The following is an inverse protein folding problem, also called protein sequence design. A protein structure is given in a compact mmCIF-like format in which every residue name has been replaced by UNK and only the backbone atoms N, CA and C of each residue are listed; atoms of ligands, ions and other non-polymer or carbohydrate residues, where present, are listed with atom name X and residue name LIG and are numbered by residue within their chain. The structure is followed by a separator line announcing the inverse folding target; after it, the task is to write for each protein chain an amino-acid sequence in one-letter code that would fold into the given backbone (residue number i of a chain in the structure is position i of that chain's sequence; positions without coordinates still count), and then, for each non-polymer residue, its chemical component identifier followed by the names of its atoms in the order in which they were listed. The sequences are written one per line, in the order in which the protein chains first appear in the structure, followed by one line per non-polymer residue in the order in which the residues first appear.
data_IF_592338292945
#
_entry.id   IF_592338292945
#
_cell.length_a   1.000
_cell.length_b   1.000
_cell.length_c   1.000
_cell.angle_alpha   90.00
_cell.angle_beta   90.00
_cell.angle_gamma   90.00
#
_symmetry.space_group_name_H-M   'P 1'
#
loop_
_entity.id
_entity.type
_entity.pdbx_description
1 polymer ?
#
# COMPACT_ATOMS: atom_id res chain seq x y z
N UNK A 1 -17.19 -75.49 -39.30
CA UNK A 1 -18.06 -75.43 -40.44
C UNK A 1 -17.66 -74.63 -41.74
N UNK A 2 -16.83 -75.19 -43.15
CA UNK A 2 -16.21 -74.75 -43.60
C UNK A 2 -17.36 -74.16 -44.61
N UNK A 3 -16.92 -72.40 -45.24
CA UNK A 3 -16.49 -72.65 -46.72
C UNK A 3 -17.34 -70.82 -46.83
N UNK A 4 -16.48 -70.06 -47.55
CA UNK A 4 -15.55 -70.05 -49.02
C UNK A 4 -15.00 -69.08 -49.24
N UNK A 5 -14.31 -69.35 -50.02
CA UNK A 5 -12.97 -68.21 -50.89
C UNK A 5 -13.89 -67.95 -52.27
N UNK A 6 -14.01 -66.42 -52.76
CA UNK A 6 -13.03 -67.16 -54.46
C UNK A 6 -12.56 -65.89 -54.47
N UNK A 7 -10.62 -65.29 -54.55
CA UNK A 7 -10.09 -66.16 -55.61
C UNK A 7 -10.02 -64.76 -57.24
N UNK A 8 -9.02 -63.89 -57.27
CA UNK A 8 -8.50 -64.07 -58.04
C UNK A 8 -8.93 -62.95 -58.98
N UNK A 9 -7.95 -61.77 -59.26
CA UNK A 9 -7.53 -61.09 -60.36
C UNK A 9 -5.94 -60.52 -60.40
N UNK A 10 -4.81 -60.85 -60.88
CA UNK A 10 -3.28 -59.97 -61.39
C UNK A 10 -3.87 -59.47 -63.06
N UNK A 11 -3.63 -57.97 -62.50
CA UNK A 11 -2.88 -57.08 -64.10
C UNK A 11 -1.75 -56.26 -63.30
N UNK A 12 -0.38 -56.25 -64.62
CA UNK A 12 0.27 -55.76 -64.69
C UNK A 12 0.46 -54.40 -65.17
N UNK A 13 0.42 -53.19 -64.39
CA UNK A 13 0.96 -52.41 -65.36
C UNK A 13 2.15 -51.35 -64.32
N UNK A 14 3.06 -51.57 -65.06
CA UNK A 14 3.78 -50.48 -65.64
C UNK A 14 4.07 -48.83 -65.22
N UNK A 15 5.49 -48.46 -64.94
CA UNK A 15 5.80 -47.25 -64.75
C UNK A 15 5.40 -45.92 -64.20
N UNK A 16 5.80 -45.52 -63.34
CA UNK A 16 6.03 -43.92 -63.43
C UNK A 16 6.84 -43.74 -62.30
N UNK A 17 8.17 -43.01 -62.75
CA UNK A 17 9.30 -43.03 -62.09
C UNK A 17 9.06 -41.11 -61.58
N UNK A 18 8.79 -41.14 -59.63
CA UNK A 18 8.82 -39.93 -59.45
C UNK A 18 9.90 -39.64 -58.32
N UNK A 19 10.84 -39.29 -59.10
CA UNK A 19 11.63 -38.17 -58.02
C UNK A 19 11.20 -37.20 -57.29
N UNK A 20 10.89 -37.23 -56.23
CA UNK A 20 10.71 -36.18 -55.08
C UNK A 20 12.21 -35.57 -54.54
N UNK A 21 12.54 -34.85 -54.66
CA UNK A 21 13.29 -34.22 -53.96
C UNK A 21 13.16 -33.79 -52.71
N UNK A 22 13.85 -34.52 -51.79
CA UNK A 22 13.79 -33.76 -50.34
C UNK A 22 14.70 -32.84 -50.30
N UNK A 23 13.97 -31.52 -50.52
CA UNK A 23 14.53 -30.06 -50.36
C UNK A 23 14.58 -30.46 -48.43
N UNK A 24 15.81 -30.13 -47.96
CA UNK A 24 16.56 -29.96 -46.89
C UNK A 24 16.49 -28.53 -46.71
N UNK A 25 15.29 -27.92 -46.67
CA UNK A 25 15.07 -26.67 -45.88
C UNK A 25 15.89 -26.70 -44.45
N UNK A 26 16.67 -26.55 -43.94
CA UNK A 26 17.78 -25.99 -43.33
C UNK A 26 17.32 -24.43 -43.12
N UNK A 27 16.51 -24.44 -42.62
CA UNK A 27 15.98 -22.73 -41.63
C UNK A 27 17.15 -22.90 -40.88
N UNK A 28 18.47 -22.04 -41.37
CA UNK A 28 19.43 -21.46 -40.26
C UNK A 28 18.72 -20.61 -40.04
N UNK A 29 17.36 -20.90 -38.54
CA UNK A 29 17.44 -19.43 -37.41
C UNK A 29 19.17 -19.09 -37.06
N UNK A 30 19.69 -18.16 -37.81
CA UNK A 30 20.53 -17.24 -36.91
C UNK A 30 20.24 -17.34 -35.59
N UNK A 31 21.19 -17.68 -34.61
CA UNK A 31 20.99 -16.99 -33.50
C UNK A 31 20.31 -15.72 -33.66
N UNK A 32 18.76 -15.46 -32.85
CA UNK A 32 18.78 -13.98 -32.65
C UNK A 32 19.79 -13.41 -32.00
N UNK A 33 20.19 -12.39 -32.13
CA UNK A 33 21.51 -11.67 -31.51
C UNK A 33 21.20 -10.96 -30.23
N UNK A 34 21.57 -11.87 -29.07
CA UNK A 34 20.72 -11.19 -27.93
C UNK A 34 21.76 -10.11 -27.69
N UNK A 35 20.89 -8.89 -28.15
CA UNK A 35 21.11 -7.45 -28.01
C UNK A 35 19.85 -6.71 -27.82
N UNK A 36 19.73 -5.35 -27.48
CA UNK A 36 18.99 -4.03 -27.55
C UNK A 36 19.32 -3.53 -28.52
N UNK A 37 18.74 -3.47 -29.58
CA UNK A 37 18.94 -2.68 -31.10
C UNK A 37 17.73 -1.21 -31.24
N UNK A 38 18.43 -0.48 -31.41
CA UNK A 38 17.62 0.46 -32.36
C UNK A 38 17.38 0.45 -33.85
N UNK A 39 16.08 0.05 -34.47
CA UNK A 39 15.40 0.16 -35.42
C UNK A 39 15.04 1.38 -36.46
N UNK A 40 14.76 2.04 -35.14
CA UNK A 40 14.76 3.43 -35.76
C UNK A 40 15.11 4.53 -34.53
N UNK A 41 15.10 5.39 -35.01
CA UNK A 41 15.51 6.88 -33.46
C UNK A 41 15.02 7.00 -32.58
N UNK A 42 13.43 6.05 -32.61
CA UNK A 42 12.82 6.31 -31.20
C UNK A 42 12.37 4.80 -30.69
N UNK A 43 12.71 3.92 -31.87
CA UNK A 43 12.41 2.36 -31.15
C UNK A 43 13.21 1.77 -31.21
N UNK A 44 13.41 0.22 -30.08
CA UNK A 44 14.33 -0.38 -29.23
C UNK A 44 13.76 -1.68 -29.49
N UNK A 45 14.49 -2.46 -29.82
CA UNK A 45 13.42 -4.17 -29.66
C UNK A 45 14.91 -5.21 -28.95
N UNK A 46 14.11 -5.48 -27.84
CA UNK A 46 15.58 -6.11 -27.24
C UNK A 46 14.91 -7.53 -27.34
N UNK A 47 16.24 -8.79 -27.32
CA UNK A 47 15.55 -10.23 -28.14
C UNK A 47 17.06 -10.79 -27.15
N UNK A 48 16.79 -12.55 -27.27
CA UNK A 48 17.40 -12.87 -26.97
C UNK A 48 17.91 -13.44 -25.62
N UNK A 49 18.92 -14.49 -25.33
CA UNK A 49 19.20 -14.57 -23.61
C UNK A 49 20.68 -14.19 -23.58
N UNK A 50 20.67 -13.02 -22.66
CA UNK A 50 21.78 -12.30 -22.76
C UNK A 50 22.19 -12.57 -21.04
N UNK A 51 23.80 -12.61 -21.25
CA UNK A 51 24.54 -13.15 -19.98
C UNK A 51 25.39 -11.66 -19.43
N UNK A 52 24.86 -10.87 -20.00
CA UNK A 52 25.40 -9.63 -19.48
C UNK A 52 24.59 -8.11 -19.59
N UNK A 53 25.25 -7.16 -18.89
CA UNK A 53 24.26 -6.30 -18.67
C UNK A 53 23.93 -5.23 -20.01
N UNK A 54 22.70 -4.77 -19.65
CA UNK A 54 22.32 -4.31 -21.30
C UNK A 54 21.91 -2.98 -21.13
N UNK A 55 22.13 -1.71 -21.64
CA UNK A 55 21.79 -0.55 -21.91
C UNK A 55 21.52 0.22 -23.31
N UNK A 56 20.11 1.01 -22.75
CA UNK A 56 19.52 1.92 -23.73
C UNK A 56 19.34 3.29 -23.05
N UNK A 57 19.89 3.85 -24.39
CA UNK A 57 19.94 5.47 -24.05
C UNK A 57 19.60 6.48 -25.42
N UNK A 58 18.46 7.00 -24.90
CA UNK A 58 17.45 8.18 -26.08
C UNK A 58 17.62 9.62 -25.72
N UNK A 59 18.06 10.36 -26.33
CA UNK A 59 18.24 11.76 -26.30
C UNK A 59 16.69 12.62 -26.74
N UNK A 60 15.94 11.55 -26.92
CA UNK A 60 14.30 11.75 -27.11
C UNK A 60 13.46 10.79 -26.61
N UNK A 61 12.38 11.00 -27.33
CA UNK A 61 11.27 10.22 -27.14
C UNK A 61 11.79 8.48 -27.63
N UNK A 62 11.79 7.56 -26.41
CA UNK A 62 11.81 5.83 -26.57
C UNK A 62 10.54 5.17 -26.64
N UNK A 63 10.31 3.61 -27.26
CA UNK A 63 9.63 2.86 -27.16
C UNK A 63 10.79 2.03 -26.86
N UNK A 64 10.88 0.85 -25.77
CA UNK A 64 11.47 -0.15 -26.09
C UNK A 64 10.84 -1.56 -25.79
N UNK A 65 10.61 -2.43 -26.52
CA UNK A 65 10.10 -3.70 -26.60
C UNK A 65 10.77 -5.26 -26.40
N UNK A 66 9.99 -6.25 -26.14
CA UNK A 66 10.86 -7.15 -26.06
C UNK A 66 10.75 -8.16 -27.28
N UNK A 67 11.00 -9.08 -27.40
CA UNK A 67 10.59 -10.37 -28.01
C UNK A 67 10.28 -11.49 -27.36
N UNK A 68 9.63 -12.35 -28.29
CA UNK A 68 9.80 -13.60 -26.96
C UNK A 68 11.20 -14.47 -27.14
N UNK A 69 11.58 -14.79 -25.65
CA UNK A 69 12.92 -15.62 -25.28
C UNK A 69 13.65 -14.49 -24.78
N UNK A 70 13.26 -12.95 -24.65
CA UNK A 70 14.55 -12.28 -24.19
C UNK A 70 14.36 -12.18 -22.57
N UNK A 71 15.63 -12.48 -22.33
CA UNK A 71 15.82 -12.56 -20.76
C UNK A 71 17.63 -11.78 -20.30
N UNK A 72 17.66 -11.61 -19.38
CA UNK A 72 18.93 -10.87 -18.86
C UNK A 72 19.25 -11.91 -17.89
N UNK A 73 20.75 -12.38 -17.64
CA UNK A 73 21.39 -12.56 -16.45
C UNK A 73 22.86 -12.24 -16.46
N UNK A 74 22.90 -10.92 -15.59
CA UNK A 74 23.93 -9.99 -15.49
C UNK A 74 24.29 -9.92 -14.26
N UNK A 75 26.06 -9.90 -13.92
CA UNK A 75 26.37 -9.49 -12.62
C UNK A 75 26.12 -8.19 -11.95
N UNK A 76 26.57 -6.70 -13.05
CA UNK A 76 25.82 -5.80 -12.85
C UNK A 76 24.43 -6.01 -12.97
N UNK A 77 23.92 -4.76 -13.23
CA UNK A 77 22.97 -3.82 -13.31
C UNK A 77 21.90 -4.86 -14.69
N UNK A 78 21.26 -5.11 -14.82
CA UNK A 78 20.33 -6.51 -15.32
C UNK A 78 20.49 -5.59 -16.97
N UNK A 79 19.33 -4.33 -16.72
CA UNK A 79 18.57 -3.42 -17.59
C UNK A 79 18.92 -2.10 -17.11
N UNK A 80 19.08 -1.22 -18.18
CA UNK A 80 19.23 0.56 -17.88
C UNK A 80 18.52 0.70 -19.20
N UNK A 81 17.29 1.71 -19.03
CA UNK A 81 16.70 2.53 -20.20
C UNK A 81 16.63 4.26 -19.36
N UNK A 82 17.54 4.80 -20.32
CA UNK A 82 17.72 6.53 -20.12
C UNK A 82 17.14 6.81 -21.35
N UNK A 83 16.22 7.75 -20.96
CA UNK A 83 15.30 8.74 -22.20
C UNK A 83 15.34 10.47 -21.49
N UNK A 84 15.18 10.96 -22.10
CA UNK A 84 15.88 12.84 -21.64
C UNK A 84 14.13 12.92 -21.94
N UNK A 85 13.48 12.35 -23.11
CA UNK A 85 12.12 12.27 -23.77
C UNK A 85 10.99 11.45 -23.24
N UNK A 86 9.90 11.04 -23.74
CA UNK A 86 8.99 10.05 -23.28
C UNK A 86 9.99 8.48 -22.94
N UNK A 87 9.42 7.96 -22.05
CA UNK A 87 9.68 6.80 -21.95
C UNK A 87 8.78 5.62 -21.83
N UNK A 88 8.58 4.96 -22.70
CA UNK A 88 7.94 3.58 -23.06
C UNK A 88 8.77 2.01 -23.13
N UNK A 89 8.34 1.28 -21.98
CA UNK A 89 8.82 0.12 -22.28
C UNK A 89 7.76 -0.97 -21.86
N UNK A 90 7.78 -1.82 -23.15
CA UNK A 90 6.55 -2.96 -22.81
C UNK A 90 6.87 -4.16 -23.29
N UNK A 91 6.67 -5.51 -22.17
CA UNK A 91 7.27 -6.72 -22.23
C UNK A 91 6.02 -7.49 -22.05
N UNK A 92 5.89 -8.21 -23.01
CA UNK A 92 4.31 -9.19 -22.73
C UNK A 92 5.08 -10.73 -22.89
N UNK A 93 6.54 -10.66 -23.01
CA UNK A 93 7.32 -12.01 -22.97
C UNK A 93 7.32 -12.76 -21.71
N UNK A 94 6.93 -12.52 -20.47
CA UNK A 94 7.50 -12.99 -19.15
C UNK A 94 8.83 -12.95 -18.97
N UNK A 95 9.48 -12.31 -19.61
CA UNK A 95 11.27 -11.96 -19.65
C UNK A 95 11.90 -12.01 -18.05
N UNK A 96 12.93 -12.89 -18.00
CA UNK A 96 13.81 -12.81 -16.46
C UNK A 96 14.93 -12.21 -17.17
N UNK A 97 14.69 -10.96 -15.86
CA UNK A 97 15.94 -9.97 -15.69
C UNK A 97 16.46 -10.24 -14.62
N UNK A 98 17.45 -10.89 -14.10
CA UNK A 98 18.00 -11.31 -12.95
C UNK A 98 19.75 -10.30 -13.53
N UNK A 99 19.76 -9.82 -11.57
CA UNK A 99 21.24 -8.98 -11.57
C UNK A 99 21.80 -9.71 -10.17
N UNK A 100 23.22 -10.17 -10.14
CA UNK A 100 23.63 -11.22 -9.13
C UNK A 100 24.36 -9.80 -8.18
N UNK A 101 24.75 -8.34 -8.31
CA UNK A 101 24.78 -7.57 -7.80
C UNK A 101 24.88 -6.01 -8.23
N UNK A 102 23.66 -5.73 -8.25
CA UNK A 102 23.18 -5.02 -8.76
C UNK A 102 21.23 -5.25 -8.84
N UNK A 103 20.40 -3.43 -9.59
CA UNK A 103 18.99 -4.20 -10.27
C UNK A 103 19.01 -4.71 -10.81
N UNK A 104 17.77 -5.66 -10.80
CA UNK A 104 16.84 -6.49 -12.12
C UNK A 104 16.89 -5.06 -13.00
N UNK A 105 16.23 -4.15 -13.23
CA UNK A 105 16.01 -2.75 -14.22
C UNK A 105 15.98 -1.26 -13.44
N UNK A 106 16.65 -0.55 -14.23
CA UNK A 106 16.71 1.13 -14.28
C UNK A 106 16.00 1.93 -15.18
N UNK A 107 15.13 2.38 -15.01
CA UNK A 107 13.92 2.70 -15.99
C UNK A 107 13.51 4.32 -15.74
N UNK A 108 14.57 5.01 -16.50
CA UNK A 108 14.28 6.99 -16.22
C UNK A 108 14.24 7.40 -17.35
N UNK A 109 12.79 8.15 -17.33
CA UNK A 109 12.67 9.02 -18.43
C UNK A 109 12.67 10.65 -18.21
N UNK A 110 12.08 11.53 -18.77
CA UNK A 110 11.92 12.69 -18.85
C UNK A 110 12.63 13.82 -18.15
N UNK A 111 14.07 13.26 -18.19
CA UNK A 111 14.90 14.67 -17.72
C UNK A 111 14.85 16.18 -18.59
N UNK A 112 14.45 16.38 -19.51
CA UNK A 112 14.36 17.96 -20.33
C UNK A 112 13.10 17.86 -20.94
N UNK A 113 11.79 17.74 -20.56
CA UNK A 113 10.55 17.76 -20.64
C UNK A 113 9.01 17.64 -19.90
N UNK A 114 8.26 16.96 -20.70
CA UNK A 114 6.99 16.36 -20.15
C UNK A 114 6.76 15.30 -20.67
N UNK A 115 8.22 14.29 -20.81
CA UNK A 115 7.51 13.29 -20.81
C UNK A 115 7.63 11.99 -20.09
N UNK A 116 6.30 11.25 -20.26
CA UNK A 116 5.72 10.59 -19.49
C UNK A 116 6.58 9.29 -19.41
N UNK A 117 7.02 8.38 -18.06
CA UNK A 117 7.44 7.15 -18.60
C UNK A 117 6.18 6.32 -18.25
N UNK A 118 6.23 5.18 -19.07
CA UNK A 118 5.05 4.51 -19.37
C UNK A 118 5.14 2.61 -19.18
N UNK A 119 5.24 2.14 -18.20
CA UNK A 119 5.84 0.96 -17.87
C UNK A 119 4.22 -0.25 -18.34
N UNK A 120 4.63 -1.09 -19.33
CA UNK A 120 4.02 -2.46 -19.42
C UNK A 120 4.64 -3.61 -19.06
N UNK A 121 4.44 -4.69 -18.22
CA UNK A 121 5.47 -5.63 -18.30
C UNK A 121 4.94 -7.31 -17.53
N UNK A 122 4.81 -8.10 -18.02
CA UNK A 122 4.76 -9.19 -17.42
C UNK A 122 6.02 -10.17 -16.84
N UNK A 123 7.19 -9.33 -16.88
CA UNK A 123 8.31 -10.37 -16.80
C UNK A 123 8.47 -10.15 -15.46
N UNK A 124 9.53 -10.99 -14.60
CA UNK A 124 9.93 -11.41 -13.39
C UNK A 124 11.15 -10.64 -13.47
N UNK A 125 11.60 -9.29 -12.73
CA UNK A 125 12.39 -8.41 -12.04
C UNK A 125 13.37 -9.16 -10.64
N UNK A 126 14.49 -9.31 -11.06
CA UNK A 126 15.34 -10.27 -9.26
C UNK A 126 16.61 -9.16 -9.23
N UNK A 127 16.42 -8.42 -8.56
CA UNK A 127 18.43 -7.80 -8.31
C UNK A 127 18.70 -8.10 -6.82
N UNK A 128 20.00 -7.81 -7.02
CA UNK A 128 20.79 -8.61 -5.40
C UNK A 128 20.67 -7.10 -4.27
N UNK A 129 20.20 -5.96 -4.95
CA UNK A 129 19.95 -4.42 -4.68
C UNK A 129 18.33 -4.45 -4.52
N UNK A 130 18.04 -3.37 -5.93
CA UNK A 130 16.89 -3.70 -5.73
C UNK A 130 16.20 -4.81 -7.18
N UNK A 131 14.84 -4.92 -6.66
CA UNK A 131 13.97 -5.54 -8.18
C UNK A 131 13.96 -4.89 -9.47
N UNK A 132 13.55 -3.40 -9.35
CA UNK A 132 13.34 -2.35 -10.68
C UNK A 132 13.87 -1.13 -9.80
N UNK A 133 14.25 -0.04 -10.29
CA UNK A 133 13.59 1.52 -9.60
C UNK A 133 13.40 1.82 -10.95
N UNK A 134 12.42 2.77 -11.07
CA UNK A 134 11.00 3.68 -11.97
C UNK A 134 11.82 4.83 -11.29
N UNK A 135 12.34 6.05 -12.59
CA UNK A 135 12.41 7.36 -11.97
C UNK A 135 11.75 8.14 -13.39
N UNK A 136 11.04 9.51 -12.96
CA UNK A 136 11.08 10.50 -13.56
C UNK A 136 11.27 11.55 -12.91
N UNK A 137 12.73 12.39 -14.20
CA UNK A 137 12.70 13.72 -13.62
C UNK A 137 12.79 14.56 -14.40
N UNK A 138 11.08 14.32 -14.77
CA UNK A 138 10.46 15.52 -15.69
C UNK A 138 9.26 15.84 -15.14
N UNK A 139 8.68 16.80 -16.07
CA UNK A 139 7.56 17.44 -15.69
C UNK A 139 6.05 15.96 -16.28
N UNK A 140 6.67 15.03 -16.78
CA UNK A 140 5.93 14.01 -16.93
C UNK A 140 5.37 13.07 -15.59
N UNK A 141 4.28 12.64 -15.63
CA UNK A 141 4.03 11.69 -14.56
C UNK A 141 5.05 10.19 -15.08
N UNK A 142 4.46 9.10 -13.92
CA UNK A 142 4.89 8.08 -14.11
C UNK A 142 3.52 6.81 -14.30
N UNK A 143 3.52 5.90 -15.16
CA UNK A 143 2.39 4.68 -15.43
C UNK A 143 3.40 3.50 -15.43
N UNK A 144 3.18 3.10 -14.57
CA UNK A 144 3.70 1.17 -14.24
C UNK A 144 2.65 0.20 -14.37
N UNK A 145 2.94 -0.67 -14.64
CA UNK A 145 1.70 -2.28 -14.55
C UNK A 145 2.97 -3.07 -14.74
N UNK A 146 3.30 -3.83 -13.91
CA UNK A 146 3.83 -5.33 -13.83
C UNK A 146 3.15 -6.52 -13.01
N UNK A 147 2.77 -7.06 -13.60
CA UNK A 147 2.10 -8.52 -12.83
C UNK A 147 3.04 -9.86 -12.78
N UNK A 148 4.79 -9.58 -13.34
CA UNK A 148 5.41 -10.58 -12.97
C UNK A 148 5.91 -10.35 -11.50
N UNK A 149 6.49 -11.20 -11.02
CA UNK A 149 7.21 -11.20 -9.75
C UNK A 149 8.78 -9.93 -9.73
N UNK A 150 8.67 -9.36 -8.75
CA UNK A 150 9.75 -8.71 -8.85
C UNK A 150 10.22 -8.81 -6.91
N UNK A 151 11.78 -8.86 -6.99
CA UNK A 151 12.51 -8.95 -5.74
C UNK A 151 14.06 -8.34 -5.91
N UNK A 152 13.75 -7.59 -5.04
CA UNK A 152 14.93 -6.83 -4.79
C UNK A 152 15.73 -7.73 -3.64
N UNK A 153 16.53 -8.00 -2.86
CA UNK A 153 17.36 -8.39 -2.28
C UNK A 153 17.61 -7.39 -1.16
N UNK A 154 18.90 -6.51 -0.93
CA UNK A 154 19.24 -5.49 0.40
C UNK A 154 18.17 -4.31 0.22
N UNK A 155 17.64 -3.98 -1.32
CA UNK A 155 16.79 -2.50 -1.01
C UNK A 155 15.76 -2.74 -1.34
N UNK A 156 15.02 -2.20 -2.65
CA UNK A 156 13.68 -2.48 -2.76
C UNK A 156 13.25 -3.35 -3.51
N UNK A 157 12.18 -4.05 -3.48
CA UNK A 157 11.31 -4.86 -4.51
C UNK A 157 10.98 -3.74 -5.86
N UNK A 158 10.33 -2.47 -5.62
CA UNK A 158 9.43 -1.84 -6.39
C UNK A 158 10.16 -0.80 -5.79
N UNK A 159 10.43 0.39 -6.48
CA UNK A 159 11.00 1.40 -6.33
C UNK A 159 10.58 2.10 -7.15
N UNK A 160 9.95 3.69 -6.79
CA UNK A 160 9.10 4.93 -8.17
C UNK A 160 9.64 6.00 -7.60
N UNK A 161 10.45 7.06 -8.06
CA UNK A 161 10.78 8.40 -7.92
C UNK A 161 10.14 8.90 -9.09
N UNK A 162 9.52 10.37 -8.40
CA UNK A 162 9.48 11.19 -8.92
C UNK A 162 9.80 12.68 -8.47
N UNK A 163 10.98 13.14 -9.82
CA UNK A 163 12.00 14.11 -9.00
C UNK A 163 11.57 15.69 -9.93
N UNK A 164 10.52 15.94 -9.89
CA UNK A 164 10.34 17.09 -10.83
C UNK A 164 11.75 18.44 -10.78
N UNK A 165 11.85 19.11 -12.30
CA UNK A 165 12.25 20.28 -12.23
C UNK A 165 12.49 21.20 -11.30
N UNK A 166 12.92 21.97 -11.04
CA UNK A 166 12.63 23.29 -9.94
C UNK A 166 11.56 24.14 -11.13
N UNK A 167 10.69 24.77 -9.88
CA UNK A 167 9.26 25.51 -10.14
C UNK A 167 8.17 25.06 -11.22
N UNK A 168 7.83 23.63 -11.12
CA UNK A 168 6.80 23.37 -11.95
C UNK A 168 5.58 22.82 -10.72
N UNK A 169 5.08 23.97 -10.18
CA UNK A 169 3.92 23.41 -9.38
C UNK A 169 2.74 23.36 -10.19
N UNK A 170 2.92 23.64 -11.31
CA UNK A 170 1.41 24.22 -12.05
C UNK A 170 1.27 22.38 -12.72
N UNK A 171 1.66 21.44 -12.96
CA UNK A 171 1.35 20.09 -13.99
C UNK A 171 1.30 19.14 -13.04
N UNK A 172 -0.06 18.33 -12.99
CA UNK A 172 0.08 16.48 -12.29
C UNK A 172 0.37 15.93 -13.43
N UNK A 173 1.34 15.40 -12.61
CA UNK A 173 2.56 14.16 -12.65
C UNK A 173 1.99 13.01 -11.90
N UNK A 174 0.89 12.59 -11.77
CA UNK A 174 1.02 11.57 -11.38
C UNK A 174 1.80 9.97 -11.40
N UNK A 175 1.81 9.73 -10.39
CA UNK A 175 2.66 8.81 -10.09
C UNK A 175 1.91 6.87 -9.60
N UNK A 176 1.36 6.11 -10.93
CA UNK A 176 0.56 5.17 -11.14
C UNK A 176 1.50 3.84 -11.40
N UNK A 177 1.18 3.03 -10.30
CA UNK A 177 1.74 1.73 -9.80
C UNK A 177 0.16 0.55 -9.65
N UNK A 178 0.62 -0.40 -10.50
CA UNK A 178 -0.28 -1.58 -10.65
C UNK A 178 0.99 -2.82 -10.26
N UNK A 179 0.66 -3.32 -9.47
CA UNK A 179 1.74 -4.29 -9.30
C UNK A 179 0.97 -5.53 -8.99
N UNK A 180 2.07 -7.05 -9.14
CA UNK A 180 2.24 -7.93 -8.81
C UNK A 180 2.37 -8.03 -7.24
N UNK A 181 3.41 -9.60 -7.28
CA UNK A 181 3.56 -9.47 -5.98
C UNK A 181 5.59 -9.19 -6.07
N UNK A 182 5.62 -8.34 -4.96
CA UNK A 182 7.13 -7.35 -4.82
C UNK A 182 7.34 -8.05 -3.43
N UNK A 183 9.00 -8.49 -3.39
CA UNK A 183 9.49 -8.56 -2.30
C UNK A 183 11.01 -7.70 -2.15
N UNK A 184 11.33 -7.49 -1.05
CA UNK A 184 12.73 -6.63 -0.95
C UNK A 184 12.73 -5.82 0.49
N UNK A 185 13.66 -5.26 1.20
CA UNK A 185 13.90 -4.22 2.10
C UNK A 185 12.49 -3.46 3.02
N UNK A 186 12.27 -2.74 1.51
CA UNK A 186 11.03 -2.73 1.34
C UNK A 186 10.49 -3.55 0.25
N UNK A 187 9.01 -3.23 0.33
CA UNK A 187 8.42 -4.59 -0.56
C UNK A 187 8.13 -3.16 -2.42
N UNK A 188 7.55 -2.36 -1.78
CA UNK A 188 6.89 -1.36 -2.74
C UNK A 188 7.20 0.13 -1.89
N UNK A 189 7.97 0.65 -2.62
CA UNK A 189 8.71 2.14 -2.39
C UNK A 189 8.07 3.15 -3.64
N UNK A 190 6.93 4.29 -3.01
CA UNK A 190 6.52 4.95 -4.03
C UNK A 190 6.67 6.59 -3.41
N UNK A 191 7.74 7.58 -3.88
CA UNK A 191 7.86 8.99 -3.51
C UNK A 191 7.64 9.90 -4.65
N UNK A 192 6.79 10.81 -4.09
CA UNK A 192 6.86 12.26 -5.04
C UNK A 192 7.64 13.04 -4.18
N UNK A 193 9.01 13.74 -4.69
CA UNK A 193 9.81 14.31 -4.50
C UNK A 193 9.85 15.84 -5.03
N UNK A 194 8.09 16.33 -4.56
CA UNK A 194 7.75 17.46 -5.60
C UNK A 194 7.13 18.14 -6.73
N UNK A 195 6.31 17.36 -6.85
CA UNK A 195 5.93 17.24 -7.97
C UNK A 195 3.99 17.09 -7.53
N UNK A 196 3.47 17.65 -8.87
CA UNK A 196 2.13 18.32 -8.31
C UNK A 196 0.68 17.16 -8.34
N UNK A 197 1.50 15.88 -9.11
CA UNK A 197 0.65 14.73 -9.01
C UNK A 197 0.71 14.24 -7.45
N UNK A 198 -0.29 12.85 -7.91
CA UNK A 198 -0.95 12.15 -6.91
C UNK A 198 0.07 10.98 -7.22
N UNK A 199 0.37 10.07 -5.62
CA UNK A 199 0.93 8.76 -5.82
C UNK A 199 -0.42 7.50 -5.79
N UNK A 200 -0.53 6.62 -6.59
CA UNK A 200 -1.73 5.60 -6.56
C UNK A 200 -1.33 4.42 -6.81
N UNK A 201 -0.90 3.63 -5.52
CA UNK A 201 -0.43 1.78 -5.89
C UNK A 201 -1.84 0.75 -5.63
N UNK A 202 -1.38 -0.18 -6.15
CA UNK A 202 -2.22 -1.01 -6.43
C UNK A 202 -1.81 -2.28 -6.07
N UNK A 203 -1.55 -2.94 -5.03
CA UNK A 203 -0.40 -4.70 -5.51
C UNK A 203 -2.47 -5.81 -5.33
N UNK A 204 -2.09 -5.93 -6.36
CA UNK A 204 -2.72 -7.95 -6.37
C UNK A 204 -1.99 -8.72 -5.40
N UNK A 205 -0.78 -8.97 -5.63
CA UNK A 205 0.04 -10.25 -5.47
C UNK A 205 0.50 -9.92 -3.46
N UNK A 206 1.19 -10.67 -2.96
CA UNK A 206 2.18 -10.19 -2.00
C UNK A 206 2.94 -9.22 -1.58
N UNK A 207 2.68 -8.61 -0.98
CA UNK A 207 4.39 -7.35 -0.80
C UNK A 207 4.97 -7.59 0.29
N UNK A 208 6.08 -8.27 0.24
CA UNK A 208 6.80 -8.76 1.30
C UNK A 208 8.22 -7.37 1.59
N UNK A 209 8.14 -7.02 3.05
CA UNK A 209 9.03 -6.03 3.12
C UNK A 209 10.20 -6.79 4.47
N UNK A 210 11.40 -6.77 4.00
CA UNK A 210 12.15 -7.67 5.50
C UNK A 210 12.58 -6.98 5.86
N UNK A 211 12.75 -5.53 5.89
CA UNK A 211 13.75 -4.43 6.53
C UNK A 211 12.63 -4.68 7.91
N UNK A 212 13.22 -4.51 9.17
CA UNK A 212 12.72 -4.50 10.42
C UNK A 212 12.60 -3.44 11.40
N UNK A 213 13.06 -2.08 10.36
CA UNK A 213 12.41 -0.51 10.57
C UNK A 213 12.13 0.12 9.56
N UNK A 214 11.45 -0.63 8.43
CA UNK A 214 11.12 0.23 7.69
C UNK A 214 9.55 -0.47 7.41
N UNK A 215 8.71 0.19 6.40
CA UNK A 215 7.17 -0.74 6.10
C UNK A 215 7.52 -1.60 5.17
N UNK A 216 6.82 -2.45 4.82
CA UNK A 216 6.85 -3.39 3.18
C UNK A 216 6.02 -2.79 2.21
N UNK A 217 5.00 -1.59 2.67
CA UNK A 217 4.58 -0.37 1.44
C UNK A 217 4.73 0.68 1.88
N UNK A 218 5.78 1.70 1.11
CA UNK A 218 6.15 3.00 1.31
C UNK A 218 5.56 4.03 0.19
N UNK A 219 4.44 5.03 0.29
CA UNK A 219 4.00 5.66 -0.18
C UNK A 219 4.14 7.09 0.53
N UNK A 220 5.00 8.03 0.20
CA UNK A 220 5.58 9.29 0.63
C UNK A 220 5.27 10.62 -0.52
N UNK A 221 4.46 12.12 0.03
CA UNK A 221 5.24 12.69 -0.37
C UNK A 221 6.05 13.41 0.23
N UNK A 222 6.92 14.45 0.06
CA UNK A 222 8.38 14.28 0.66
C UNK A 222 7.97 16.16 0.59
N UNK A 223 7.57 16.89 -0.43
CA UNK A 223 7.42 18.19 -0.43
C UNK A 223 6.30 18.75 0.75
N UNK A 224 6.73 19.69 1.49
CA UNK A 224 4.95 20.28 1.94
C UNK A 224 4.27 21.26 0.75
N UNK A 225 3.00 21.07 0.78
CA UNK A 225 2.23 21.97 -0.05
C UNK A 225 2.33 21.75 -1.74
N UNK A 226 2.85 20.30 -2.26
CA UNK A 226 2.77 20.68 -3.66
C UNK A 226 1.94 19.49 -3.85
N UNK A 227 2.51 18.35 -3.59
CA UNK A 227 2.11 17.26 -3.28
C UNK A 227 0.24 16.98 -3.45
N UNK A 228 -0.23 15.94 -4.03
CA UNK A 228 -1.90 15.53 -3.95
C UNK A 228 -2.71 14.41 -3.65
N UNK A 229 -3.03 13.77 -3.83
CA UNK A 229 -3.65 12.57 -2.75
C UNK A 229 -2.57 11.33 -3.11
N UNK A 230 -2.82 10.65 -1.51
CA UNK A 230 -1.75 9.29 -2.10
C UNK A 230 -2.58 8.14 -1.72
N UNK A 231 -3.11 7.31 -2.77
CA UNK A 231 -3.42 6.21 -1.99
C UNK A 231 -2.95 4.71 -2.73
N UNK A 232 -2.91 3.67 -1.69
CA UNK A 232 -2.59 2.74 -1.54
C UNK A 232 -3.50 1.60 -1.57
N UNK A 233 -3.43 0.50 -2.16
CA UNK A 233 -4.33 -0.64 -2.42
C UNK A 233 -3.40 -1.68 -2.36
N UNK A 234 -3.63 -2.75 -1.03
CA UNK A 234 -2.96 -3.80 -1.43
C UNK A 234 -3.86 -5.02 -0.97
N UNK A 235 -3.39 -6.65 -1.53
CA UNK A 235 -3.55 -7.67 -1.26
C UNK A 235 -3.22 -8.16 0.02
N UNK A 236 -2.43 -8.98 0.07
CA UNK A 236 -1.59 -9.06 1.59
C UNK A 236 -0.72 -9.01 1.66
N UNK A 237 -0.12 -8.15 2.64
CA UNK A 237 0.96 -7.77 3.32
C UNK A 237 1.75 -8.41 4.34
N UNK A 238 3.44 -8.51 4.26
CA UNK A 238 4.42 -9.45 5.28
C UNK A 238 5.03 -8.16 4.92
N UNK A 239 5.45 -7.60 6.67
CA UNK A 239 6.36 -6.73 7.27
C UNK A 239 7.35 -7.51 8.20
N UNK A 240 8.52 -7.34 8.13
CA UNK A 240 9.42 -7.68 8.87
C UNK A 240 9.16 -6.53 10.30
N UNK A 241 9.60 -5.03 10.35
CA UNK A 241 8.71 -4.22 10.06
C UNK A 241 7.59 -3.94 10.50
N UNK A 242 6.82 -2.41 9.68
CA UNK A 242 6.06 -2.15 9.50
C UNK A 242 4.97 -2.63 8.29
N UNK A 243 3.72 -3.04 8.19
CA UNK A 243 3.04 -3.10 7.12
C UNK A 243 2.73 -1.94 5.89
N UNK A 244 1.87 -1.19 6.15
CA UNK A 244 1.75 0.00 5.05
C UNK A 244 1.93 1.38 5.92
N UNK A 245 2.38 2.07 5.34
CA UNK A 245 3.09 3.13 5.59
C UNK A 245 2.74 4.51 4.82
N UNK A 246 1.81 5.38 4.92
CA UNK A 246 1.58 6.72 4.20
C UNK A 246 1.98 7.75 4.77
N UNK A 247 2.50 9.04 4.05
CA UNK A 247 3.11 10.05 4.55
C UNK A 247 2.56 10.94 3.46
N UNK A 248 1.62 11.80 3.54
CA UNK A 248 1.50 13.23 2.48
C UNK A 248 1.33 14.46 3.79
N UNK A 249 2.37 14.88 2.86
CA UNK A 249 2.94 16.30 3.24
C UNK A 249 2.24 17.50 2.44
N UNK A 250 1.75 16.94 1.51
CA UNK A 250 1.15 17.66 0.42
C UNK A 250 -0.24 18.32 0.46
N UNK A 251 -0.99 18.28 -0.52
CA UNK A 251 -2.75 18.94 -0.08
C UNK A 251 -3.47 18.48 -0.39
N UNK A 252 -3.54 17.14 -0.95
CA UNK A 252 -4.46 16.36 -1.08
C UNK A 252 -5.16 14.91 0.29
N UNK A 253 -5.44 14.13 -0.10
CA UNK A 253 -5.94 13.13 1.57
C UNK A 253 -5.17 12.40 1.19
N UNK A 254 -5.10 11.20 1.97
CA UNK A 254 -4.63 9.69 1.81
C UNK A 254 -5.42 9.08 2.52
N UNK A 255 -5.28 7.70 1.49
CA UNK A 255 -6.02 6.29 1.42
C UNK A 255 -5.39 5.28 1.81
N UNK A 256 -5.37 4.36 2.56
CA UNK A 256 -4.59 2.96 2.79
C UNK A 256 -6.11 2.17 2.60
N UNK A 257 -6.07 1.06 1.86
CA UNK A 257 -6.88 0.08 1.70
C UNK A 257 -6.19 -1.20 1.84
N UNK A 258 -6.43 -2.15 2.39
CA UNK A 258 -6.31 -3.74 2.92
C UNK A 258 -7.26 -4.71 2.70
N UNK A 259 -7.25 -5.19 1.55
CA UNK A 259 -7.86 -6.27 1.57
C UNK A 259 -7.78 -7.85 1.71
N UNK A 260 -6.57 -8.00 1.88
CA UNK A 260 -6.04 -9.24 2.62
C UNK A 260 -5.57 -9.29 3.76
N UNK A 261 -4.94 -10.29 4.47
CA UNK A 261 -4.05 -10.27 5.67
C UNK A 261 -2.96 -9.17 5.59
N UNK A 262 -2.62 -8.15 6.94
CA UNK A 262 -1.46 -7.74 7.18
C UNK A 262 -0.92 -8.10 8.11
N UNK A 263 0.61 -8.50 8.17
CA UNK A 263 1.54 -9.31 9.30
C UNK A 263 2.83 -7.97 9.43
N UNK A 264 2.39 -7.61 10.69
CA UNK A 264 3.72 -6.76 10.77
C UNK A 264 4.30 -7.23 12.11
N UNK A 265 5.94 -7.15 11.40
CA UNK A 265 6.55 -8.09 12.81
C UNK A 265 6.87 -7.15 13.98
N UNK A 266 7.15 -5.73 13.57
CA UNK A 266 7.87 -5.08 14.73
C UNK A 266 7.43 -3.54 14.81
N UNK A 267 6.80 -3.09 13.87
CA UNK A 267 5.98 -1.93 13.76
C UNK A 267 4.96 -1.41 13.36
N UNK A 268 3.78 -0.90 13.18
CA UNK A 268 2.43 -0.67 13.20
C UNK A 268 2.04 -1.34 11.39
N UNK A 269 0.55 -1.63 11.60
CA UNK A 269 0.29 -2.61 10.36
C UNK A 269 -0.17 -1.48 9.37
N UNK A 270 -0.97 -0.50 9.95
CA UNK A 270 -1.20 0.17 8.49
C UNK A 270 -0.76 1.57 9.52
N UNK A 271 -0.13 2.79 8.98
CA UNK A 271 0.01 4.26 9.31
C UNK A 271 0.00 4.72 8.38
N UNK A 272 -0.80 6.07 8.83
CA UNK A 272 -1.23 7.22 7.84
C UNK A 272 -1.09 7.91 8.15
N UNK A 273 -1.05 9.33 7.68
CA UNK A 273 -0.07 10.62 8.08
C UNK A 273 -0.01 11.61 7.34
N UNK A 274 -1.00 12.56 7.37
CA UNK A 274 -1.06 13.98 7.03
C UNK A 274 -0.59 15.22 7.89
N UNK A 275 0.20 15.64 7.05
CA UNK A 275 0.52 16.89 7.55
C UNK A 275 -0.35 18.25 7.38
N UNK A 276 -0.29 19.10 8.29
CA UNK A 276 -1.02 20.25 8.16
C UNK A 276 -1.50 21.02 7.29
N UNK A 277 -1.21 20.60 5.70
CA UNK A 277 -1.60 20.94 4.56
C UNK A 277 -2.76 19.93 4.08
N UNK A 278 -2.43 18.61 4.12
CA UNK A 278 -3.21 17.84 3.75
C UNK A 278 -4.63 17.85 4.12
N UNK A 279 -5.44 16.80 3.67
CA UNK A 279 -6.92 17.40 4.06
C UNK A 279 -7.59 15.68 4.56
N UNK A 280 -8.14 14.94 4.09
CA UNK A 280 -8.73 13.81 4.53
C UNK A 280 -7.34 12.76 4.84
N UNK A 281 -7.91 11.25 5.99
CA UNK A 281 -7.04 10.33 6.19
C UNK A 281 -8.33 9.43 5.68
N UNK A 282 -8.42 7.99 5.08
CA UNK A 282 -9.40 7.19 4.77
C UNK A 282 -8.46 5.89 5.03
N UNK A 283 -8.99 4.79 5.52
CA UNK A 283 -8.45 3.40 6.24
C UNK A 283 -9.28 2.73 5.88
N UNK A 284 -8.88 1.78 5.35
CA UNK A 284 -9.92 0.41 4.88
C UNK A 284 -9.10 -0.88 4.84
N UNK A 285 -9.87 -1.39 6.37
CA UNK A 285 -9.30 -3.01 6.61
C UNK A 285 -9.83 -3.50 6.50
N UNK A 286 -10.26 -4.27 5.16
CA UNK A 286 -11.14 -5.78 5.02
C UNK A 286 -10.88 -7.05 5.40
N UNK A 287 -9.44 -6.79 5.44
CA UNK A 287 -8.55 -8.15 6.29
C UNK A 287 -8.28 -8.00 7.33
N UNK A 288 -7.52 -9.07 8.12
CA UNK A 288 -7.25 -9.16 10.08
C UNK A 288 -6.19 -8.30 10.09
N UNK A 289 -5.37 -7.64 10.51
CA UNK A 289 -4.00 -7.10 11.27
C UNK A 289 -3.44 -7.80 12.16
N UNK A 290 -2.52 -8.42 12.59
CA UNK A 290 -1.52 -8.65 13.56
C UNK A 290 -0.04 -7.64 13.36
N UNK A 291 -0.42 -6.85 14.15
CA UNK A 291 0.89 -5.62 14.40
C UNK A 291 1.42 -5.98 15.55
N UNK A 292 3.15 -5.80 15.60
CA UNK A 292 4.30 -5.41 16.32
C UNK A 292 4.27 -4.56 17.73
N UNK A 293 3.81 -3.62 16.90
CA UNK A 293 3.34 -1.77 17.80
C UNK A 293 2.24 -1.41 18.26
N UNK A 294 0.95 -1.39 17.07
CA UNK A 294 -0.21 -0.40 16.83
C UNK A 294 -0.91 -1.43 15.54
N UNK A 295 -2.24 -1.47 16.01
CA UNK A 295 -2.69 -2.37 14.48
C UNK A 295 -3.09 -1.13 13.33
N UNK A 296 -4.11 -0.03 13.55
CA UNK A 296 -4.14 0.87 12.78
C UNK A 296 -3.79 2.53 13.82
N UNK A 297 -3.03 3.26 12.80
CA UNK A 297 -2.62 4.52 13.06
C UNK A 297 -2.64 5.94 12.03
N UNK A 298 -4.12 6.26 12.67
CA UNK A 298 -4.43 7.78 12.03
C UNK A 298 -3.84 8.73 12.48
N UNK A 299 -2.76 9.32 11.56
CA UNK A 299 -2.51 10.69 12.45
C UNK A 299 -2.64 11.76 11.15
N UNK A 300 -4.20 12.35 11.14
CA UNK A 300 -4.43 13.86 10.25
C UNK A 300 -4.00 15.33 10.93
N UNK A 301 -3.31 15.75 10.71
CA UNK A 301 -2.73 17.38 11.21
C UNK A 301 -2.73 18.30 10.07
N UNK A 302 -3.61 17.62 9.30
CA UNK A 302 -4.45 18.63 7.99
C UNK A 302 -5.46 19.16 8.59
N UNK A 303 -6.43 19.37 7.63
CA UNK A 303 -7.92 20.38 7.73
C UNK A 303 -9.55 19.39 7.46
N UNK A 304 -8.75 17.92 7.02
CA UNK A 304 -10.09 17.18 6.61
C UNK A 304 -10.76 16.05 7.66
N UNK A 305 -11.17 15.50 7.11
CA UNK A 305 -12.00 14.38 8.06
C UNK A 305 -10.83 12.87 8.38
N UNK A 306 -11.30 12.35 9.52
CA UNK A 306 -10.34 11.05 9.59
C UNK A 306 -11.39 10.04 9.69
N UNK A 307 -11.22 9.14 8.79
CA UNK A 307 -12.05 7.54 8.69
C UNK A 307 -11.39 6.56 8.98
N UNK A 308 -12.44 5.57 9.80
CA UNK A 308 -11.20 4.02 9.89
C UNK A 308 -12.66 3.52 9.93
N UNK A 309 -12.44 2.18 8.73
CA UNK A 309 -13.27 0.99 8.70
C UNK A 309 -12.96 -0.11 8.83
N UNK A 310 -12.42 -0.91 9.69
CA UNK A 310 -11.99 -2.13 9.90
C UNK A 310 -12.89 -3.25 10.09
N UNK A 311 -13.23 -4.20 8.97
CA UNK A 311 -14.48 -5.21 9.03
C UNK A 311 -13.89 -6.80 9.35
N UNK A 312 -12.58 -6.50 9.70
CA UNK A 312 -11.93 -7.75 10.48
C UNK A 312 -10.63 -7.33 12.05
N UNK A 313 -10.57 -8.66 12.32
CA UNK A 313 -9.51 -8.79 13.85
C UNK A 313 -8.62 -7.73 13.43
N UNK A 314 -8.69 -6.76 14.34
CA UNK A 314 -6.95 -6.19 14.56
C UNK A 314 -6.71 -6.18 16.02
N UNK A 315 -5.14 -6.70 15.73
CA UNK A 315 -4.37 -7.58 17.06
C UNK A 315 -3.08 -6.05 17.24
N UNK A 316 -2.36 -5.88 18.28
CA UNK A 316 -1.70 -5.04 18.44
C UNK A 316 -1.18 -5.67 19.76
N UNK A 317 0.16 -5.98 19.50
CA UNK A 317 1.44 -6.86 20.20
C UNK A 317 2.11 -5.84 21.54
N UNK A 318 2.18 -4.59 20.34
CA UNK A 318 2.99 -3.35 21.77
C UNK A 318 4.77 -4.18 22.21
N UNK A 319 5.36 -4.78 21.05
CA UNK A 319 6.75 -5.46 21.05
C UNK A 319 7.76 -3.89 21.47
N UNK A 320 7.44 -2.66 21.38
CA UNK A 320 8.56 -1.98 21.20
C UNK A 320 7.56 -1.00 21.80
N UNK A 321 7.28 -0.69 22.93
CA UNK A 321 6.09 0.35 24.09
C UNK A 321 7.41 1.61 24.06
N UNK A 322 6.59 2.73 23.21
CA UNK A 322 7.36 3.97 22.76
C UNK A 322 6.68 5.07 22.51
N UNK A 323 6.89 6.47 22.50
CA UNK A 323 6.04 7.30 21.39
C UNK A 323 7.28 7.83 20.09
N UNK A 324 6.57 7.19 19.37
CA UNK A 324 6.88 7.52 17.68
C UNK A 324 5.81 8.64 17.11
N UNK A 325 6.48 9.60 16.80
CA UNK A 325 5.43 11.25 15.77
C UNK A 325 4.30 11.16 17.15
N UNK A 326 4.71 11.18 18.14
CA UNK A 326 3.54 12.33 19.45
C UNK A 326 2.52 11.03 19.13
N UNK A 327 2.48 9.49 18.70
CA UNK A 327 1.54 9.01 18.76
C UNK A 327 1.79 7.71 19.86
N UNK A 328 1.11 7.55 21.03
CA UNK A 328 1.22 6.73 22.08
C UNK A 328 1.32 5.26 21.04
N UNK A 329 2.35 4.07 21.77
CA UNK A 329 2.58 2.57 21.15
C UNK A 329 1.46 1.71 21.73
N UNK A 330 0.75 0.89 21.31
CA UNK A 330 0.39 -0.21 21.71
C UNK A 330 -2.05 -0.62 21.71
N UNK A 331 -1.94 0.75 20.77
CA UNK A 331 -3.32 1.48 20.72
C UNK A 331 -3.56 -0.45 19.37
N UNK A 332 -4.91 -0.96 19.52
CA UNK A 332 -5.53 -1.53 18.54
C UNK A 332 -5.71 -0.54 17.11
N UNK A 333 -6.81 0.00 17.36
CA UNK A 333 -6.69 1.34 16.73
C UNK A 333 -6.31 2.81 17.30
N UNK A 334 -5.48 3.38 17.21
CA UNK A 334 -5.54 4.97 17.47
C UNK A 334 -5.41 5.81 15.96
N UNK A 335 -6.26 6.76 16.25
CA UNK A 335 -6.77 8.02 15.40
C UNK A 335 -6.46 9.53 16.62
N UNK A 336 -5.52 10.31 16.06
CA UNK A 336 -5.82 11.51 16.08
C UNK A 336 -5.97 12.67 15.06
N UNK A 337 -6.54 13.23 15.44
CA UNK A 337 -7.03 14.70 14.73
C UNK A 337 -6.78 15.88 15.66
N UNK A 338 -6.20 16.84 14.74
CA UNK A 338 -5.70 17.86 15.47
C UNK A 338 -6.73 19.10 15.11
N UNK A 339 -6.40 19.98 16.21
CA UNK A 339 -7.53 21.41 15.79
C UNK A 339 -7.94 22.32 15.11
N UNK A 340 -7.12 21.98 13.81
CA UNK A 340 -7.60 22.34 12.15
C UNK A 340 -8.54 20.96 11.43
N UNK A 341 -8.85 19.90 12.03
CA UNK A 341 -9.38 19.42 11.57
C UNK A 341 -10.81 18.79 11.50
N UNK A 342 -11.70 17.82 10.79
CA UNK A 342 -13.07 18.21 11.05
C UNK A 342 -13.49 16.65 11.68
N UNK A 343 -14.01 16.20 11.15
CA UNK A 343 -14.68 14.98 11.88
C UNK A 343 -13.89 13.40 11.74
N UNK A 344 -14.32 13.20 13.00
CA UNK A 344 -13.31 11.04 13.10
C UNK A 344 -14.66 10.48 13.06
N UNK A 345 -14.20 9.44 12.13
CA UNK A 345 -15.59 8.27 12.30
C UNK A 345 -14.26 7.16 12.45
N UNK A 346 -14.69 6.52 13.25
CA UNK A 346 -14.27 4.72 13.69
C UNK A 346 -15.30 3.37 13.28
N UNK A 347 -15.36 2.67 12.60
CA UNK A 347 -16.13 1.55 12.48
C UNK A 347 -15.14 0.08 12.72
N UNK A 348 -15.37 -0.90 13.68
CA UNK A 348 -14.62 -1.89 14.00
C UNK A 348 -15.56 -2.86 14.38
N UNK A 349 -15.04 -4.25 13.83
CA UNK A 349 -15.13 -5.30 13.64
C UNK A 349 -15.37 -6.00 15.38
N UNK A 350 -13.61 -5.87 15.49
CA UNK A 350 -12.82 -6.32 16.55
C UNK A 350 -11.79 -6.09 16.62
N UNK A 351 -11.03 -5.62 18.04
CA UNK A 351 -10.18 -4.70 18.15
C UNK A 351 -9.34 -5.28 19.65
N UNK A 352 -8.22 -6.03 19.67
CA UNK A 352 -7.59 -6.59 20.68
C UNK A 352 -6.05 -5.11 20.85
N UNK A 353 -6.39 -4.64 21.55
CA UNK A 353 -5.05 -3.40 21.14
C UNK A 353 -4.68 -3.59 22.98
N UNK A 354 -3.32 -3.79 23.08
CA UNK A 354 -1.87 -4.29 24.22
C UNK A 354 -2.34 -2.70 25.13
N UNK A 355 -2.67 -1.69 24.69
CA UNK A 355 -2.86 -0.64 25.43
C UNK A 355 -4.33 -0.21 25.48
N UNK A 356 -4.80 0.58 24.49
CA UNK A 356 -6.42 0.49 24.20
C UNK A 356 -6.72 -0.09 23.43
N UNK A 357 -8.08 -0.66 23.17
CA UNK A 357 -8.25 -1.17 22.11
C UNK A 357 -8.34 -0.27 20.92
N UNK A 358 -9.19 0.69 21.21
CA UNK A 358 -9.65 1.64 20.38
C UNK A 358 -9.50 3.56 21.06
N UNK A 359 -7.96 3.98 20.96
CA UNK A 359 -7.79 4.77 21.27
C UNK A 359 -8.36 6.58 20.35
N UNK A 360 -9.24 7.48 20.49
CA UNK A 360 -9.75 8.37 19.74
C UNK A 360 -9.42 9.85 20.26
N UNK A 361 -8.54 10.66 19.34
CA UNK A 361 -7.73 11.84 20.22
C UNK A 361 -8.53 13.04 19.13
N UNK A 362 -9.53 13.53 18.76
CA UNK A 362 -10.43 14.36 17.92
C UNK A 362 -10.14 15.58 18.52
N UNK A 363 -9.42 16.67 18.59
CA UNK A 363 -9.28 17.83 18.74
C UNK A 363 -9.92 19.02 17.75
N UNK A 364 -10.67 18.56 16.83
CA UNK A 364 -11.19 19.15 15.62
C UNK A 364 -12.52 19.71 16.09
N UNK A 365 -13.07 20.45 14.99
CA UNK A 365 -14.62 20.71 15.28
C UNK A 365 -15.95 19.94 15.24
N UNK A 366 -15.43 19.23 14.25
CA UNK A 366 -16.25 17.69 14.03
C UNK A 366 -16.86 17.25 14.65
N UNK A 367 -18.13 16.36 14.53
CA UNK A 367 -18.10 15.08 15.05
C UNK A 367 -17.26 14.17 15.35
N UNK A 368 -17.09 13.07 16.72
CA UNK A 368 -16.55 12.06 16.93
C UNK A 368 -17.48 10.77 17.01
N UNK A 369 -17.67 10.10 15.89
CA UNK A 369 -18.54 8.18 15.96
C UNK A 369 -17.58 7.59 15.73
N UNK A 370 -18.11 6.36 16.79
CA UNK A 370 -17.35 5.25 17.11
C UNK A 370 -18.34 4.10 16.82
N UNK A 371 -17.91 3.36 16.15
CA UNK A 371 -19.24 2.30 15.74
C UNK A 371 -18.55 1.25 15.82
N UNK A 372 -18.43 0.22 17.34
CA UNK A 372 -17.21 -1.29 17.40
C UNK A 372 -18.43 -2.84 17.61
N UNK A 373 -18.47 -3.26 16.20
CA UNK A 373 -19.56 -4.63 16.41
C UNK A 373 -19.35 -5.41 16.71
N UNK A 374 -18.10 -5.86 17.58
CA UNK A 374 -17.31 -7.00 18.42
C UNK A 374 -16.84 -6.56 19.17
N UNK A 375 -15.58 -7.90 20.22
CA UNK A 375 -15.16 -6.82 21.14
C UNK A 375 -14.19 -6.33 20.98
N UNK A 376 -14.01 -5.14 21.95
CA UNK A 376 -13.05 -3.95 22.07
C UNK A 376 -12.58 -4.00 23.18
N UNK A 377 -11.16 -4.86 23.02
CA UNK A 377 -10.42 -5.08 24.50
C UNK A 377 -9.11 -4.07 24.60
N UNK A 378 -8.80 -3.27 25.28
CA UNK A 378 -7.90 -2.73 26.10
C UNK A 378 -6.96 -3.78 26.70
N UNK A 379 -5.79 -4.09 26.84
CA UNK A 379 -5.04 -5.24 27.59
C UNK A 379 -4.31 -4.62 29.03
N UNK A 380 -4.17 -3.10 29.10
CA UNK A 380 -3.74 -2.33 29.92
C UNK A 380 -3.91 -0.75 30.27
N UNK A 381 -5.09 -0.37 29.40
CA UNK A 381 -5.79 0.60 29.90
C UNK A 381 -7.60 0.13 29.36
N UNK A 382 -8.04 1.20 28.66
CA UNK A 382 -9.48 0.97 28.17
C UNK A 382 -9.72 0.27 27.02
N UNK A 383 -10.80 0.00 26.70
CA UNK A 383 -11.33 -0.76 26.00
C UNK A 383 -11.37 0.16 24.89
N UNK A 384 -12.86 1.50 24.56
CA UNK A 384 -12.38 2.34 24.24
C UNK A 384 -11.78 3.51 24.59
N UNK A 385 -11.10 4.50 24.29
CA UNK A 385 -10.83 5.79 25.04
C UNK A 385 -11.34 6.89 23.89
N UNK A 386 -11.94 8.02 24.59
CA UNK A 386 -12.12 9.51 23.39
C UNK A 386 -11.59 10.34 24.36
N UNK A 387 -11.06 11.08 23.54
CA UNK A 387 -10.74 12.29 24.32
C UNK A 387 -10.81 13.81 23.04
N UNK A 388 -11.63 14.77 23.18
CA UNK A 388 -11.64 15.95 22.81
C UNK A 388 -11.82 17.20 22.93
N UNK A 389 -10.91 17.75 22.04
CA UNK A 389 -10.35 19.08 22.30
C UNK A 389 -11.45 20.36 22.75
N UNK A 390 -11.18 21.25 23.65
CA UNK A 390 -11.61 21.80 23.80
C UNK A 390 -12.57 23.00 22.76
N UNK A 391 -12.23 23.13 21.57
CA UNK A 391 -13.06 23.77 20.47
C UNK A 391 -13.81 23.04 19.86
N UNK A 392 -14.13 21.72 20.34
CA UNK A 392 -15.49 20.65 19.64
C UNK A 392 -16.38 20.87 20.17
N UNK A 393 -17.78 21.74 19.47
CA UNK A 393 -18.91 21.80 19.33
C UNK A 393 -19.89 20.82 19.07
N UNK A 394 -19.33 19.77 18.93
CA UNK A 394 -19.90 18.67 17.44
C UNK A 394 -20.05 17.28 18.47
N UNK A 395 -21.05 16.85 18.18
CA UNK A 395 -21.25 15.08 19.13
C UNK A 395 -20.18 14.33 19.31
N UNK A 396 -19.89 14.03 19.82
CA UNK A 396 -19.40 12.49 20.32
C UNK A 396 -20.05 11.40 20.59
N UNK A 397 -20.47 10.33 19.69
CA UNK A 397 -21.41 9.16 19.62
C UNK A 397 -20.52 8.39 19.40
N UNK A 398 -20.85 7.13 20.52
CA UNK A 398 -19.99 5.75 20.55
C UNK A 398 -20.98 4.77 20.79
N UNK A 399 -21.07 3.94 19.87
CA UNK A 399 -21.91 2.70 19.80
C UNK A 399 -20.41 1.58 19.77
N UNK A 400 -21.11 0.77 20.79
CA UNK A 400 -20.12 -0.45 21.26
C UNK A 400 -20.95 -1.33 21.60
N UNK A 401 -20.80 -2.90 21.46
CA UNK A 401 -21.19 -4.78 21.24
C UNK A 401 -20.38 -4.47 22.76
N UNK A 402 -19.37 -5.15 22.90
CA UNK A 402 -18.18 -5.58 23.88
C UNK A 402 -17.30 -4.78 24.22
N UNK A 403 -16.89 -4.44 25.72
CA UNK A 403 -15.85 -3.12 25.57
C UNK A 403 -15.11 -4.04 26.84
N UNK A 404 -13.48 -4.47 26.79
CA UNK A 404 -13.23 -4.91 28.13
C UNK A 404 -11.78 -3.97 27.99
N UNK A 405 -11.51 -3.41 29.33
CA UNK A 405 -11.03 -2.67 29.43
C UNK A 405 -10.08 -2.93 30.81
N UNK A 406 -8.48 -2.43 31.75
CA UNK A 406 -7.61 -2.77 32.73
C UNK A 406 -8.20 -1.68 33.50
N UNK A 407 -8.81 0.13 33.10
CA UNK A 407 -9.48 0.98 33.44
C UNK A 407 -10.60 0.87 33.21
N UNK A 408 -11.26 1.54 32.52
CA UNK A 408 -12.17 1.73 31.81
C UNK A 408 -12.98 0.52 30.60
N UNK A 409 -14.16 0.03 30.48
CA UNK A 409 -14.81 -0.48 29.47
C UNK A 409 -14.88 0.83 28.46
N UNK A 410 -15.52 1.48 28.89
CA UNK A 410 -15.65 3.18 28.09
C UNK A 410 -15.08 4.31 28.67
N UNK A 411 -14.26 5.07 28.12
CA UNK A 411 -13.56 6.38 28.45
C UNK A 411 -14.05 7.71 27.57
N UNK A 412 -14.49 8.53 28.09
CA UNK A 412 -15.20 9.71 27.34
C UNK A 412 -14.44 11.10 28.16
N UNK A 413 -13.20 11.73 27.64
CA UNK A 413 -13.33 13.09 28.32
C UNK A 413 -13.31 14.25 27.44
N UNK A 414 -14.28 14.95 27.58
CA UNK A 414 -15.12 16.01 26.62
C UNK A 414 -14.41 17.14 27.46
N UNK A 415 -13.64 17.94 26.39
CA UNK A 415 -13.14 19.59 26.39
C UNK A 415 -14.15 20.18 25.83
N UNK A 416 -14.59 19.65 24.95
CA UNK A 416 -16.04 20.60 24.20
C UNK A 416 -16.87 20.95 24.58
N UNK A 417 -18.05 21.60 23.87
CA UNK A 417 -19.27 21.82 24.43
C UNK A 417 -20.25 21.12 23.93
N UNK A 418 -19.82 19.90 23.07
CA UNK A 418 -20.63 19.10 22.32
C UNK A 418 -21.29 17.76 22.77
N UNK A 419 -22.49 17.50 22.67
CA UNK A 419 -22.75 16.04 23.39
C UNK A 419 -22.68 15.05 23.16
N UNK A 420 -22.74 14.25 24.14
CA UNK A 420 -21.99 13.25 24.81
C UNK A 420 -22.80 11.72 24.52
N UNK A 421 -23.04 11.25 23.66
CA UNK A 421 -24.13 10.06 23.22
C UNK A 421 -23.06 8.67 23.56
N UNK A 422 -23.12 7.68 24.50
CA UNK A 422 -22.54 6.34 24.89
C UNK A 422 -23.64 5.35 24.80
N UNK A 423 -23.86 4.55 23.87
CA UNK A 423 -24.67 2.85 23.95
C UNK A 423 -24.15 2.03 23.58
N UNK A 424 -23.92 1.28 25.14
CA UNK A 424 -23.47 -0.35 24.95
C UNK A 424 -24.17 -1.64 24.97
N UNK A 425 -24.36 -1.58 24.11
CA UNK A 425 -25.12 -3.03 23.71
C UNK A 425 -24.84 -4.11 24.43
N UNK A 426 -23.71 -4.94 24.96
CA UNK A 426 -23.50 -6.04 24.99
C UNK A 426 -22.74 -5.32 26.82
N UNK A 427 -21.82 -6.20 26.87
CA UNK A 427 -21.11 -5.38 28.19
C UNK A 427 -20.27 -4.74 27.83
N UNK A 428 -20.17 -3.55 28.97
CA UNK A 428 -18.85 -2.54 29.51
C UNK A 428 -18.25 -2.86 30.47
N UNK A 429 -16.86 -3.57 30.17
CA UNK A 429 -16.07 -3.79 31.64
C UNK A 429 -15.01 -3.19 32.15
N UNK A 430 -14.67 -2.23 32.89
CA UNK A 430 -13.20 -2.08 33.14
C UNK A 430 -12.70 -2.59 34.84
N UNK A 431 -11.58 -2.21 34.65
CA UNK A 431 -10.90 -2.45 36.33
C UNK A 431 -11.70 -1.49 37.50
N UNK A 432 -11.78 -0.16 36.63
CA UNK A 432 -12.44 1.00 37.85
C UNK A 432 -13.75 0.84 37.06
N UNK A 433 -13.59 1.18 35.90
CA UNK A 433 -15.32 1.73 35.44
C UNK A 433 -15.94 1.18 34.68
N UNK A 434 -16.90 0.36 34.42
CA UNK A 434 -17.39 -0.26 33.09
C UNK A 434 -17.58 0.96 31.70
N UNK A 435 -18.19 2.21 32.20
CA UNK A 435 -18.44 3.04 31.17
C UNK A 435 -18.16 4.10 32.61
N UNK A 436 -17.07 5.28 31.81
CA UNK A 436 -16.85 6.63 32.67
C UNK A 436 -16.92 7.50 31.11
N UNK A 437 -17.47 8.61 31.66
CA UNK A 437 -17.99 10.34 31.17
C UNK A 437 -17.33 11.02 31.96
N UNK A 438 -16.35 12.19 31.67
CA UNK A 438 -16.25 12.99 31.55
C UNK A 438 -16.77 14.49 31.03
N UNK A 439 -17.35 15.42 31.26
CA UNK A 439 -17.71 16.26 30.78
C UNK A 439 -17.55 17.82 31.24
N UNK A 440 -16.24 18.31 30.60
CA UNK A 440 -15.02 19.02 31.42
C UNK A 440 -15.96 20.64 31.46
N UNK A 441 -16.78 21.05 29.86
CA UNK A 441 -16.56 22.44 29.69
C UNK A 441 -17.86 22.95 29.18
N UNK A 442 -18.81 22.46 29.38
CA UNK A 442 -20.20 23.53 29.41
C UNK A 442 -21.50 22.23 28.81
N UNK A 443 -22.32 23.23 28.31
CA UNK A 443 -23.81 23.17 28.39
C UNK A 443 -24.16 21.27 27.36
N UNK A 444 -23.58 20.75 26.78
CA UNK A 444 -23.92 19.57 26.08
C UNK A 444 -24.45 18.48 26.68
N UNK A 445 -25.60 17.47 25.97
CA UNK A 445 -26.36 16.76 27.07
C UNK A 445 -24.81 15.36 26.90
N UNK A 446 -25.45 14.75 28.40
CA UNK A 446 -24.52 13.86 28.40
C UNK A 446 -25.89 12.39 28.49
N UNK A 447 -25.46 11.63 27.16
CA UNK A 447 -26.81 10.12 27.39
C UNK A 447 -25.93 8.97 27.62
N UNK A 448 -26.14 8.21 28.56
CA UNK A 448 -25.58 6.82 28.55
C UNK A 448 -26.79 5.93 28.61
N UNK A 449 -26.57 4.73 27.85
CA UNK A 449 -27.51 3.65 27.49
C UNK A 449 -26.42 2.54 27.65
N UNK A 450 -26.51 1.42 28.61
CA UNK A 450 -25.81 0.57 28.94
C UNK A 450 -26.28 -0.80 29.03
N UNK A 451 -26.37 -1.86 28.46
CA UNK A 451 -27.11 -3.13 28.99
C UNK A 451 -26.61 -3.81 29.94
N UNK A 452 -25.12 -3.88 29.54
CA UNK A 452 -24.04 -4.40 31.40
C UNK A 452 -23.63 -3.26 31.62
N UNK A 453 -23.05 -2.57 32.16
CA UNK A 453 -21.99 -1.90 32.95
C UNK A 453 -21.74 -2.63 34.13
N UNK A 454 -20.02 -2.82 34.21
CA UNK A 454 -19.55 -3.77 35.11
C UNK A 454 -17.77 -2.81 35.75
N UNK A 455 -17.68 -2.36 36.48
CA UNK A 455 -16.54 -2.30 36.89
C UNK A 455 -15.75 -2.19 38.45
N UNK A 456 -14.73 -2.83 38.67
CA UNK A 456 -14.30 -2.60 40.04
C UNK A 456 -15.12 -1.52 41.05
N UNK A 457 -14.76 -0.56 40.90
CA UNK A 457 -15.33 1.08 41.79
C UNK A 457 -16.35 1.11 41.38
N UNK A 458 -17.28 0.99 40.08
CA UNK A 458 -18.15 1.49 39.88
C UNK A 458 -18.76 1.00 38.12
N UNK A 459 -20.29 0.14 38.24
CA UNK A 459 -20.53 0.23 36.82
C UNK A 459 -20.42 1.11 35.65
N UNK A 460 -20.88 2.77 36.18
CA UNK A 460 -20.83 4.18 35.35
C UNK A 460 -20.43 5.01 36.39
N UNK A 461 -20.00 5.85 35.92
CA UNK A 461 -19.19 7.18 36.44
C UNK A 461 -19.61 8.33 35.67
N UNK A 462 -20.49 9.39 35.50
CA UNK A 462 -20.54 10.74 34.96
C UNK A 462 -20.11 11.45 35.49
N UNK A 463 -19.20 12.44 35.36
CA UNK A 463 -18.89 14.07 35.93
C UNK A 463 -19.56 14.84 34.58
N UNK A 464 -20.13 15.89 35.15
CA UNK A 464 -20.75 16.31 34.72
C UNK A 464 -20.36 18.61 35.26
N UNK A 465 -19.33 18.62 34.79
CA UNK A 465 -18.61 20.21 35.36
C UNK A 465 -19.40 21.14 34.61
N UNK A 466 -20.49 21.06 33.70
CA UNK A 466 -20.81 22.57 32.81
C UNK A 466 -22.27 22.59 32.96
#
# INVERSE_FOLDING_TARGET
MSITRPSFVARRRRTALLLTSAGLGMALATPASAECLFTNLETVICDGENGTALSVSAPGDVTVTTQPGFSVNANDQALTIRSSGALTYTDANESSLVSTNGRGAHIQGGDSGFGRVTVVTNGDFTGSTDGVQFASRGRGGMTVTMTGTVTGGSGFGIAMVNVPLANDAAISNDTILRAGSASGNIGIAVENRGANGSIDIVSTGTVTGTGATTAAILAMSTVAGIGRDIRVEASNVVGAGGGIQVINRGLGSSTAILNGMLTAGLRSGIQVTNEALARDVTIVSNGAIDAGRSGIVALNNGTGSTTVTATAQITSRNLDPGVINGAPSGGGILVVNTASGTSVSVSAAGVDGARHGIDVRSNGSGATTLVATGLVQGREGNGIYVTTGAGNAAPVIINAVDTLGTESGIFVDLYGSGDVSVTSTGRATGGFDGIRVHNRAGSGDVTVAAARASGGSSGMTILNDG
#
